data_IF_498603188687
#
_entry.id   IF_498603188687
#
_cell.length_a   1.000
_cell.length_b   1.000
_cell.length_c   1.000
_cell.angle_alpha   90.00
_cell.angle_beta   90.00
_cell.angle_gamma   90.00
#
_symmetry.space_group_name_H-M   'P 1'
#
loop_
_entity.id
_entity.type
_entity.pdbx_description
1 polymer ?
#
# COMPACT_ATOMS: atom_id res chain seq x y z
N UNK A 1 -5.73 21.24 37.05
CA UNK A 1 -5.41 19.77 37.44
C UNK A 1 -5.77 18.65 36.29
N UNK A 2 -7.28 18.81 35.76
CA UNK A 2 -7.75 17.60 35.19
C UNK A 2 -7.44 17.64 33.51
N UNK A 3 -7.60 18.64 33.46
CA UNK A 3 -6.92 18.79 31.94
C UNK A 3 -5.56 18.16 31.20
N UNK A 4 -4.28 18.65 32.64
CA UNK A 4 -2.92 18.51 32.87
C UNK A 4 -2.98 16.73 32.52
N UNK A 5 -3.73 16.25 33.62
CA UNK A 5 -3.21 14.70 34.21
C UNK A 5 -4.10 13.70 32.65
N UNK A 6 -5.40 14.50 32.18
CA UNK A 6 -5.57 14.17 30.76
C UNK A 6 -4.74 13.82 29.93
N UNK A 7 -4.06 14.81 29.56
CA UNK A 7 -3.00 15.11 28.60
C UNK A 7 -1.44 14.22 28.67
N UNK A 8 -1.68 14.32 30.24
CA UNK A 8 -0.08 13.45 30.18
C UNK A 8 -0.67 11.85 29.97
N UNK A 9 -1.78 11.40 30.25
CA UNK A 9 -2.21 10.12 30.27
C UNK A 9 -1.94 9.89 28.91
N UNK A 10 -2.61 10.52 27.90
CA UNK A 10 -2.79 10.65 26.02
C UNK A 10 -1.64 10.48 25.79
N UNK A 11 -0.60 11.39 26.53
CA UNK A 11 1.03 10.99 25.80
C UNK A 11 1.41 10.41 25.72
N UNK A 12 1.55 9.53 27.15
CA UNK A 12 1.73 8.07 27.23
C UNK A 12 1.22 6.92 26.50
N UNK A 13 0.09 6.88 26.42
CA UNK A 13 -1.14 5.91 25.75
C UNK A 13 -0.45 5.96 24.22
N UNK A 14 -0.32 7.34 23.61
CA UNK A 14 0.90 7.39 22.48
C UNK A 14 1.95 6.83 22.64
N UNK A 15 2.53 7.21 23.14
CA UNK A 15 4.42 6.88 23.29
C UNK A 15 4.31 5.11 23.04
N UNK A 16 3.27 4.61 24.44
CA UNK A 16 3.33 3.27 24.52
C UNK A 16 3.01 2.62 22.72
N UNK A 17 2.15 3.22 22.58
CA UNK A 17 1.43 2.38 20.90
C UNK A 17 3.22 2.06 20.31
N UNK A 18 3.71 3.09 19.86
CA UNK A 18 4.90 3.23 18.95
C UNK A 18 6.01 2.57 20.02
N UNK A 19 6.03 2.22 21.06
CA UNK A 19 7.56 1.70 21.34
C UNK A 19 8.07 0.54 21.09
N UNK A 20 9.08 0.88 20.47
CA UNK A 20 9.82 -1.02 20.21
C UNK A 20 9.69 -1.91 21.24
N UNK A 21 10.00 -1.41 22.66
CA UNK A 21 10.34 -2.34 23.47
C UNK A 21 9.52 -2.91 24.52
N UNK A 22 8.72 -4.15 24.73
CA UNK A 22 7.70 -5.10 25.52
C UNK A 22 7.94 -3.99 26.83
N UNK A 23 9.08 -4.56 27.59
CA UNK A 23 9.01 -4.41 29.01
C UNK A 23 9.12 -2.61 29.29
N UNK A 24 9.33 -1.83 28.21
CA UNK A 24 9.29 -0.36 28.63
C UNK A 24 7.72 0.09 28.14
N UNK A 25 7.29 -0.99 27.42
CA UNK A 25 5.99 -0.52 27.32
C UNK A 25 4.95 -1.06 28.24
N UNK A 26 5.55 -1.89 29.27
CA UNK A 26 4.02 -2.61 30.38
C UNK A 26 4.84 -1.58 31.96
N UNK A 27 6.28 -1.48 31.56
CA UNK A 27 6.08 -0.17 32.66
C UNK A 27 5.32 1.33 32.63
N UNK A 28 5.58 1.40 31.12
CA UNK A 28 4.55 2.93 31.14
C UNK A 28 2.84 2.63 31.18
N UNK A 29 2.41 1.37 30.44
CA UNK A 29 1.23 1.50 31.03
C UNK A 29 0.63 1.22 32.57
N UNK A 30 2.03 0.52 33.52
CA UNK A 30 1.87 0.64 34.72
C UNK A 30 1.79 1.84 35.31
N UNK A 31 2.55 2.87 34.80
CA UNK A 31 2.85 3.89 35.50
C UNK A 31 1.44 4.54 35.08
N UNK A 32 0.89 4.62 33.60
CA UNK A 32 -0.39 5.06 33.28
C UNK A 32 -1.87 4.91 34.06
N UNK A 33 -1.71 3.49 34.84
CA UNK A 33 -2.84 2.67 35.13
C UNK A 33 -2.49 3.48 36.65
N UNK A 34 -1.23 3.73 37.37
CA UNK A 34 -1.22 4.00 38.82
C UNK A 34 -1.43 5.75 38.65
N UNK A 35 -0.72 6.22 37.82
CA UNK A 35 -1.65 7.76 37.63
C UNK A 35 -3.22 7.95 37.89
N UNK A 36 -3.61 7.12 37.07
CA UNK A 36 -5.25 7.20 36.75
C UNK A 36 -6.06 6.66 37.75
N UNK A 37 -5.48 5.61 38.49
CA UNK A 37 -6.26 5.27 39.91
C UNK A 37 -5.77 6.71 40.92
N UNK A 38 -4.74 7.33 40.79
CA UNK A 38 -4.10 8.33 42.21
C UNK A 38 -5.48 9.60 41.52
N UNK A 39 -5.42 9.68 40.19
CA UNK A 39 -6.22 10.39 39.98
C UNK A 39 -7.57 10.37 40.34
N UNK A 40 -8.50 9.01 40.45
CA UNK A 40 -10.00 8.76 40.35
C UNK A 40 -9.86 8.54 42.18
N UNK A 41 -8.92 8.57 42.94
CA UNK A 41 -8.80 8.29 44.86
C UNK A 41 -8.75 9.70 45.06
N UNK A 42 -8.10 10.98 44.19
CA UNK A 42 -8.08 12.40 44.65
C UNK A 42 -9.59 12.98 44.51
N UNK A 43 -10.00 12.88 43.17
CA UNK A 43 -11.60 12.93 43.02
C UNK A 43 -12.83 12.31 43.79
N UNK A 44 -12.36 10.72 44.65
CA UNK A 44 -13.47 10.76 45.52
C UNK A 44 -12.98 11.09 46.89
N UNK A 45 -12.22 11.67 47.02
CA UNK A 45 -11.57 12.36 48.21
C UNK A 45 -12.30 13.56 48.38
N UNK A 46 -12.89 14.55 47.28
CA UNK A 46 -13.21 15.84 47.27
C UNK A 46 -15.38 15.97 47.61
N UNK A 47 -15.27 16.05 48.48
CA UNK A 47 -17.02 15.96 48.77
C UNK A 47 -18.14 16.92 48.18
N UNK A 48 -17.46 17.33 47.02
CA UNK A 48 -18.16 18.48 46.19
C UNK A 48 -18.47 17.35 44.63
N UNK A 49 -19.63 16.78 44.91
CA UNK A 49 -19.84 15.65 43.79
C UNK A 49 -21.19 16.56 43.12
N UNK A 50 -20.11 16.92 41.85
CA UNK A 50 -20.63 17.66 40.64
C UNK A 50 -19.13 17.42 39.82
N UNK A 51 -17.82 16.65 39.74
CA UNK A 51 -17.11 16.06 39.25
C UNK A 51 -17.25 14.83 38.81
N UNK A 52 -17.37 13.98 39.49
CA UNK A 52 -17.56 12.54 38.89
C UNK A 52 -18.34 12.42 37.57
N UNK A 53 -19.12 12.64 37.72
CA UNK A 53 -20.28 12.23 36.39
C UNK A 53 -19.91 13.11 35.23
N UNK A 54 -18.21 13.50 34.90
CA UNK A 54 -18.52 14.22 33.51
C UNK A 54 -17.00 13.40 33.03
N UNK A 55 -16.24 12.54 34.52
CA UNK A 55 -15.36 11.58 33.50
C UNK A 55 -15.74 10.54 33.21
N UNK A 56 -16.74 10.16 33.08
CA UNK A 56 -17.76 8.98 32.72
C UNK A 56 -18.33 9.09 31.32
N UNK A 57 -18.79 10.09 30.97
CA UNK A 57 -19.68 10.32 30.30
C UNK A 57 -18.04 11.25 28.94
N UNK A 58 -16.73 11.39 29.57
CA UNK A 58 -15.59 11.69 28.00
C UNK A 58 -14.95 10.64 27.91
N UNK A 59 -15.55 9.35 28.89
CA UNK A 59 -14.25 8.17 28.39
C UNK A 59 -15.15 7.39 27.41
N UNK A 60 -16.43 7.67 27.03
CA UNK A 60 -17.55 6.67 26.12
C UNK A 60 -17.15 7.36 24.82
N UNK A 61 -16.39 7.93 24.56
CA UNK A 61 -15.81 8.35 23.18
C UNK A 61 -14.20 8.07 23.71
N UNK A 62 -13.96 7.36 22.35
CA UNK A 62 -12.09 7.48 22.52
C UNK A 62 -11.37 8.34 22.44
N UNK A 63 -11.03 9.07 23.12
CA UNK A 63 -10.75 10.70 22.86
C UNK A 63 -8.97 10.89 22.54
N UNK A 64 -8.66 9.45 21.36
CA UNK A 64 -7.51 9.91 20.47
C UNK A 64 -7.76 10.31 19.06
N UNK A 65 -9.30 11.17 19.53
CA UNK A 65 -10.06 11.65 17.99
C UNK A 65 -10.04 13.36 18.83
N UNK A 66 -9.04 14.06 19.42
CA UNK A 66 -9.04 15.54 19.79
C UNK A 66 -7.80 15.82 19.57
N UNK A 67 -7.39 15.46 18.47
CA UNK A 67 -5.54 16.59 18.23
C UNK A 67 -6.47 18.23 18.05
N UNK A 68 -5.60 18.50 18.94
CA UNK A 68 -5.57 20.01 18.52
C UNK A 68 -4.86 20.87 17.61
N UNK A 69 -5.02 21.18 16.32
CA UNK A 69 -4.34 22.60 16.08
C UNK A 69 -2.98 22.67 14.66
N UNK A 70 -2.76 21.07 14.25
CA UNK A 70 -1.94 21.06 13.21
C UNK A 70 -2.79 20.16 12.18
N UNK A 71 -2.92 20.32 10.93
CA UNK A 71 -3.28 19.40 9.78
C UNK A 71 -2.59 18.53 9.66
N UNK A 72 -3.06 17.09 9.79
CA UNK A 72 -2.41 15.92 9.70
C UNK A 72 -1.61 15.65 8.75
N UNK A 73 -0.23 15.59 8.84
CA UNK A 73 0.81 15.07 8.03
C UNK A 73 1.19 13.43 8.17
N UNK A 74 1.27 12.69 7.61
CA UNK A 74 1.54 11.40 7.42
C UNK A 74 3.07 11.03 6.56
N UNK A 75 3.81 10.28 7.07
CA UNK A 75 4.98 9.62 6.41
C UNK A 75 4.28 8.52 5.89
N UNK A 76 4.71 8.93 3.88
CA UNK A 76 4.69 7.03 3.52
C UNK A 76 5.07 7.02 3.51
N UNK A 77 5.15 5.54 2.69
CA UNK A 77 6.26 4.52 2.28
C UNK A 77 5.92 3.70 1.41
N UNK A 78 6.56 3.56 0.70
CA UNK A 78 5.99 2.55 -0.60
C UNK A 78 7.75 1.69 -0.67
N UNK A 79 7.04 0.43 -1.45
CA UNK A 79 8.43 -0.39 -1.92
C UNK A 79 7.69 -1.01 -3.81
N UNK A 80 8.39 -1.30 -4.19
CA UNK A 80 8.99 -1.17 -5.61
C UNK A 80 9.02 -2.65 -5.84
N UNK A 81 8.46 -3.62 -7.07
CA UNK A 81 8.71 -4.74 -7.58
C UNK A 81 9.90 -4.64 -8.24
N UNK A 82 11.26 -6.01 -8.20
CA UNK A 82 11.82 -5.33 -9.56
C UNK A 82 11.78 -6.16 -10.11
N UNK A 83 10.85 -7.11 -10.91
CA UNK A 83 10.41 -6.92 -12.14
C UNK A 83 10.32 -5.33 -13.08
N UNK A 84 11.21 -5.69 -13.83
CA UNK A 84 10.93 -4.26 -14.62
C UNK A 84 11.63 -3.08 -14.91
N UNK A 85 12.52 -3.27 -13.43
CA UNK A 85 13.45 -1.99 -13.34
C UNK A 85 13.53 -1.09 -14.61
N UNK A 86 13.04 -0.08 -15.07
CA UNK A 86 13.68 0.59 -16.11
C UNK A 86 14.17 1.95 -16.10
N UNK A 87 15.69 2.29 -15.80
CA UNK A 87 16.44 2.46 -16.37
C UNK A 87 16.89 4.01 -16.81
N UNK A 88 16.14 3.67 -17.78
CA UNK A 88 16.26 5.32 -19.06
C UNK A 88 14.67 6.12 -18.41
N UNK A 89 13.72 6.01 -17.69
CA UNK A 89 12.61 6.08 -17.27
C UNK A 89 13.22 6.93 -15.65
N UNK A 90 14.03 5.72 -14.74
CA UNK A 90 15.36 6.12 -13.79
C UNK A 90 15.86 7.47 -14.14
N UNK A 91 16.30 7.21 -14.74
CA UNK A 91 17.86 9.19 -15.12
C UNK A 91 16.92 9.58 -15.43
N UNK A 92 15.69 10.03 -16.29
CA UNK A 92 14.82 11.06 -16.68
C UNK A 92 14.24 12.04 -15.44
N UNK A 93 13.68 11.62 -14.19
CA UNK A 93 13.00 11.10 -13.35
C UNK A 93 13.85 12.72 -12.70
N UNK A 94 13.07 14.09 -12.46
CA UNK A 94 13.65 14.88 -11.65
C UNK A 94 13.40 14.99 -10.03
N UNK A 95 13.05 13.74 -9.81
CA UNK A 95 12.55 13.20 -8.37
C UNK A 95 14.14 12.18 -8.06
N UNK A 96 14.82 11.59 -9.33
CA UNK A 96 15.21 10.80 -9.07
C UNK A 96 17.11 11.13 -9.17
N UNK A 97 16.91 12.66 -9.01
CA UNK A 97 18.47 13.41 -9.63
C UNK A 97 19.56 13.27 -8.44
N UNK A 98 19.67 12.76 -7.00
CA UNK A 98 20.72 12.30 -6.85
C UNK A 98 20.65 10.91 -5.88
N UNK A 99 19.35 10.01 -6.58
CA UNK A 99 20.21 8.99 -6.45
C UNK A 99 20.66 7.99 -7.56
N UNK A 100 21.49 7.43 -7.18
CA UNK A 100 22.50 6.09 -8.20
C UNK A 100 21.92 5.22 -8.70
N UNK A 101 21.39 5.09 -9.98
CA UNK A 101 20.90 4.01 -10.45
C UNK A 101 21.64 2.31 -10.21
N UNK A 102 21.01 1.38 -9.39
CA UNK A 102 20.95 0.63 -9.38
C UNK A 102 21.74 -0.18 -10.66
N UNK A 103 23.17 -0.27 -10.85
CA UNK A 103 24.39 -0.91 -11.69
C UNK A 103 24.71 -1.42 -13.26
N UNK A 104 24.66 -0.16 -13.38
CA UNK A 104 25.89 -0.05 -14.35
C UNK A 104 27.17 -0.58 -14.39
N UNK A 105 27.77 -1.65 -14.63
CA UNK A 105 28.89 -1.97 -14.17
C UNK A 105 29.12 -3.22 -15.16
N UNK A 106 29.96 -3.50 -16.17
CA UNK A 106 30.18 -4.60 -16.76
C UNK A 106 31.54 -5.70 -15.81
N UNK A 107 31.03 -6.23 -15.49
CA UNK A 107 31.82 -7.48 -15.18
C UNK A 107 30.40 -8.83 -14.62
N UNK A 108 30.89 -10.04 -14.72
CA UNK A 108 30.35 -11.27 -13.93
C UNK A 108 30.49 -11.36 -12.48
N UNK A 109 29.63 -10.21 -11.59
CA UNK A 109 29.70 -10.64 -10.29
C UNK A 109 27.79 -10.34 -10.17
N UNK A 110 27.77 -11.66 -9.74
CA UNK A 110 26.85 -12.45 -9.06
C UNK A 110 25.59 -11.12 -8.92
N UNK A 111 24.49 -11.17 -9.88
CA UNK A 111 23.28 -9.76 -10.10
C UNK A 111 23.05 -10.03 -8.73
N UNK A 112 23.48 -9.20 -7.79
CA UNK A 112 22.43 -8.75 -6.60
C UNK A 112 21.34 -8.06 -7.48
N UNK A 113 19.90 -8.99 -6.26
CA UNK A 113 18.66 -8.15 -7.29
C UNK A 113 18.19 -7.31 -5.75
N UNK A 114 17.56 -6.10 -6.49
CA UNK A 114 17.10 -5.20 -6.14
C UNK A 114 15.90 -4.50 -6.03
N UNK A 115 15.58 -3.94 -5.11
CA UNK A 115 14.39 -3.06 -5.01
C UNK A 115 13.82 -1.79 -4.87
N UNK A 116 13.13 -0.68 -4.87
CA UNK A 116 13.31 0.62 -4.34
C UNK A 116 11.91 0.73 -2.67
N UNK A 117 12.28 1.59 -2.18
CA UNK A 117 12.45 1.66 -1.29
C UNK A 117 11.93 3.73 -0.88
N UNK A 118 10.47 4.54 -1.50
CA UNK A 118 10.16 5.74 -1.56
C UNK A 118 9.56 6.18 -0.22
N UNK A 119 9.91 7.25 0.29
CA UNK A 119 9.16 7.94 0.96
C UNK A 119 8.75 9.06 0.77
N UNK A 120 8.16 10.06 1.32
CA UNK A 120 7.58 11.19 1.03
C UNK A 120 6.23 11.13 2.31
N UNK A 121 5.71 12.41 2.19
CA UNK A 121 5.14 13.02 2.99
C UNK A 121 3.59 13.44 2.31
N UNK A 122 2.46 12.94 2.66
CA UNK A 122 1.16 13.73 2.66
C UNK A 122 0.67 14.75 3.90
N UNK A 123 0.24 15.30 2.92
CA UNK A 123 0.01 16.78 3.49
C UNK A 123 -1.62 16.13 3.59
N UNK A 124 -2.11 16.87 4.63
CA UNK A 124 -3.71 17.51 4.44
C UNK A 124 -4.33 18.67 4.62
N UNK A 125 -4.92 18.96 4.12
CA UNK A 125 -5.99 20.67 4.27
C UNK A 125 -7.07 20.49 4.45
N UNK A 126 -7.90 21.50 4.91
CA UNK A 126 -9.08 21.58 4.99
C UNK A 126 -9.48 22.90 4.41
N UNK A 127 -10.36 23.40 3.56
CA UNK A 127 -10.33 24.52 3.33
C UNK A 127 -11.87 24.97 3.85
N UNK A 128 -11.76 26.57 4.28
CA UNK A 128 -12.39 27.02 5.09
C UNK A 128 -12.03 27.32 6.50
N UNK A 129 -11.46 27.13 7.09
CA UNK A 129 -10.96 27.22 8.30
C UNK A 129 -9.71 28.16 8.43
N UNK A 130 -9.54 29.38 8.74
CA UNK A 130 -8.52 30.60 8.65
C UNK A 130 -8.36 30.18 10.46
N UNK A 131 -7.65 29.33 10.92
CA UNK A 131 -7.53 29.81 12.27
C UNK A 131 -7.58 27.67 12.94
N UNK A 132 -6.64 27.50 14.06
CA UNK A 132 -6.19 26.14 14.59
C UNK A 132 -7.75 25.85 15.11
N UNK A 133 -7.62 24.20 14.43
CA UNK A 133 -9.40 24.57 14.76
C UNK A 133 -9.82 22.41 14.45
N UNK A 134 -10.23 22.08 15.14
CA UNK A 134 -11.28 20.42 15.45
C UNK A 134 -11.84 20.75 13.65
N UNK A 135 -11.17 19.81 13.05
CA UNK A 135 -12.26 18.75 11.65
C UNK A 135 -13.68 18.49 12.83
N UNK A 136 -14.42 19.34 13.07
CA UNK A 136 -15.67 19.75 13.52
C UNK A 136 -16.37 19.25 12.24
N UNK A 137 -17.37 18.72 11.45
CA UNK A 137 -18.42 18.81 10.93
C UNK A 137 -18.84 20.18 9.68
N UNK A 138 -18.54 20.65 9.11
CA UNK A 138 -19.88 20.98 7.61
C UNK A 138 -18.90 21.39 6.59
N UNK A 139 -19.29 20.53 5.34
CA UNK A 139 -19.19 20.98 4.21
C UNK A 139 -17.85 21.09 3.18
N UNK A 140 -16.63 21.22 4.01
CA UNK A 140 -15.39 21.46 3.61
C UNK A 140 -14.67 20.05 3.21
N UNK A 141 -14.27 19.63 1.63
CA UNK A 141 -13.64 18.32 1.41
C UNK A 141 -12.20 18.32 1.87
N UNK A 142 -12.15 17.79 2.09
CA UNK A 142 -10.49 17.39 2.85
C UNK A 142 -9.69 17.74 1.68
N UNK A 143 -8.55 18.32 1.14
CA UNK A 143 -7.51 17.97 0.43
C UNK A 143 -6.65 17.36 0.63
N UNK A 144 -5.62 16.98 -0.13
CA UNK A 144 -4.23 16.11 0.09
C UNK A 144 -3.52 16.46 -1.21
N UNK A 145 -2.22 16.42 -0.90
CA UNK A 145 -1.06 16.34 -1.21
C UNK A 145 0.03 15.48 -1.28
N UNK A 146 1.14 15.50 -1.34
CA UNK A 146 1.81 14.20 -1.78
C UNK A 146 3.44 14.34 -2.21
N UNK A 147 4.41 15.02 -1.16
CA UNK A 147 5.66 15.57 -1.43
C UNK A 147 6.77 14.26 -1.32
N UNK A 148 7.26 13.65 -2.21
CA UNK A 148 8.23 12.92 -2.50
C UNK A 148 9.51 13.25 -1.81
N UNK A 149 10.37 12.63 -0.83
CA UNK A 149 11.67 12.57 -0.47
C UNK A 149 12.46 12.12 -0.71
N UNK A 150 12.46 10.56 -0.87
CA UNK A 150 13.74 9.98 -1.32
C UNK A 150 13.61 8.71 -1.89
N UNK A 151 14.53 8.36 -2.76
CA UNK A 151 14.46 6.42 -3.15
C UNK A 151 15.83 5.93 -2.82
N UNK A 152 14.98 4.87 -1.80
CA UNK A 152 16.64 3.96 -1.13
C UNK A 152 16.42 2.87 -2.25
N UNK A 153 18.08 2.21 -2.78
CA UNK A 153 17.90 1.02 -3.15
C UNK A 153 17.76 -0.10 -2.10
N UNK A 154 17.01 -1.06 -2.24
CA UNK A 154 16.97 -2.36 -1.24
C UNK A 154 17.71 -3.31 -1.88
N UNK A 155 18.56 -4.13 -1.30
CA UNK A 155 19.27 -5.64 -1.90
C UNK A 155 19.26 -6.44 -0.66
N UNK A 156 18.89 -7.93 -1.88
CA UNK A 156 19.12 -9.01 -1.45
C UNK A 156 19.98 -10.09 -2.24
N UNK A 157 20.44 -11.17 -1.47
CA UNK A 157 21.13 -12.34 -2.08
C UNK A 157 20.18 -13.51 -2.42
N UNK A 158 18.43 -13.40 -1.65
CA UNK A 158 17.88 -14.51 -1.90
C UNK A 158 16.93 -14.91 -3.11
N UNK A 159 17.23 -15.43 -3.59
CA UNK A 159 16.62 -16.31 -5.27
C UNK A 159 15.90 -17.06 -5.27
N UNK A 160 14.49 -17.75 -5.96
CA UNK A 160 14.06 -18.70 -6.06
C UNK A 160 13.96 -18.32 -7.68
N UNK A 161 14.58 -19.54 -8.90
CA UNK A 161 14.62 -19.85 -10.23
C UNK A 161 14.92 -18.41 -11.00
N UNK A 162 16.05 -18.00 -10.04
CA UNK A 162 17.36 -16.49 -10.44
C UNK A 162 16.27 -15.28 -9.89
N UNK A 163 14.71 -15.47 -9.62
CA UNK A 163 13.71 -14.02 -9.06
C UNK A 163 13.66 -14.14 -8.00
N UNK A 164 13.61 -12.62 -7.29
CA UNK A 164 13.34 -12.36 -6.44
C UNK A 164 13.51 -11.05 -5.57
N UNK A 165 13.36 -10.30 -4.55
CA UNK A 165 13.12 -8.81 -4.54
C UNK A 165 12.05 -8.22 -4.77
N UNK A 166 10.81 -9.22 -5.48
CA UNK A 166 9.72 -8.80 -6.08
C UNK A 166 8.93 -8.38 -5.04
N UNK A 167 8.61 -7.19 -4.65
CA UNK A 167 7.92 -6.86 -3.63
C UNK A 167 6.69 -6.16 -3.56
N UNK A 168 5.70 -6.86 -3.47
CA UNK A 168 4.35 -6.79 -3.35
C UNK A 168 3.16 -6.21 -2.78
N UNK A 169 3.53 -5.66 -1.17
CA UNK A 169 2.74 -5.16 -0.66
C UNK A 169 3.96 -4.60 0.45
N UNK A 170 3.36 -3.60 1.69
CA UNK A 170 4.07 -3.49 2.76
C UNK A 170 2.86 -2.74 3.67
N UNK A 171 3.33 -3.52 4.85
CA UNK A 171 2.35 -3.49 6.31
C UNK A 171 3.15 -3.15 7.69
N UNK A 172 3.05 -2.37 8.64
CA UNK A 172 3.03 -2.71 9.73
C UNK A 172 2.35 -3.32 10.82
N UNK A 173 3.47 -4.44 11.70
CA UNK A 173 2.88 -5.04 12.23
C UNK A 173 3.80 -5.61 13.74
N UNK A 174 2.95 -6.13 14.33
CA UNK A 174 3.70 -6.59 15.66
C UNK A 174 4.89 -5.67 16.05
N UNK A 175 5.08 -4.34 16.81
CA UNK A 175 5.24 -3.45 17.55
C UNK A 175 5.71 -2.29 16.66
N UNK A 176 5.10 -1.86 15.56
CA UNK A 176 5.53 -0.81 14.71
C UNK A 176 6.96 -1.43 14.01
N UNK A 177 6.77 -2.41 13.42
CA UNK A 177 7.72 -2.98 12.30
C UNK A 177 6.78 -3.24 11.14
N UNK A 178 7.72 -2.43 10.26
CA UNK A 178 7.40 -2.83 8.28
C UNK A 178 7.93 -3.81 7.67
N UNK A 179 7.03 -4.75 7.06
CA UNK A 179 7.03 -5.97 6.31
C UNK A 179 6.88 -5.72 5.20
N UNK A 180 7.77 -6.42 4.53
CA UNK A 180 7.34 -6.47 2.88
C UNK A 180 7.31 -8.39 2.47
N UNK A 181 6.85 -8.49 1.63
CA UNK A 181 6.86 -9.73 1.05
C UNK A 181 7.13 -9.56 -0.59
N UNK A 182 8.28 -11.20 -0.77
CA UNK A 182 8.93 -11.24 -1.78
C UNK A 182 7.96 -12.45 -2.67
N UNK A 183 7.00 -11.77 -3.74
CA UNK A 183 5.87 -12.76 -4.28
C UNK A 183 6.39 -13.73 -5.37
N UNK A 184 7.75 -13.80 -5.14
CA UNK A 184 8.62 -15.16 -5.79
C UNK A 184 9.05 -16.22 -5.13
N UNK A 185 9.73 -15.72 -4.28
CA UNK A 185 10.49 -16.38 -2.79
C UNK A 185 9.80 -16.79 -1.79
N UNK A 186 8.47 -16.25 -2.01
CA UNK A 186 7.93 -16.07 -0.67
C UNK A 186 8.40 -15.84 0.92
N UNK A 187 9.38 -15.11 0.73
CA UNK A 187 9.70 -14.47 2.05
C UNK A 187 9.71 -12.93 2.45
N UNK A 188 9.09 -13.21 3.47
CA UNK A 188 8.37 -11.89 4.65
C UNK A 188 9.99 -11.38 4.87
N UNK A 189 10.53 -10.00 4.69
CA UNK A 189 10.98 -9.32 5.06
C UNK A 189 10.63 -8.50 5.96
N UNK A 190 11.50 -8.12 6.97
CA UNK A 190 11.27 -6.73 7.81
C UNK A 190 11.97 -5.78 7.27
N UNK A 191 11.26 -4.40 6.90
CA UNK A 191 12.44 -3.32 6.75
C UNK A 191 12.59 -2.71 7.32
N UNK A 192 13.61 -2.84 8.46
CA UNK A 192 14.30 -2.06 9.49
C UNK A 192 15.16 -0.82 9.04
N UNK A 193 14.02 0.50 10.05
CA UNK A 193 14.32 1.96 9.33
C UNK A 193 15.45 2.50 10.44
N UNK A 194 16.12 2.56 10.34
CA UNK A 194 16.92 3.68 11.87
C UNK A 194 17.41 4.70 11.32
N UNK A 195 17.24 5.91 12.00
CA UNK A 195 17.48 7.00 11.51
C UNK A 195 18.97 7.65 10.95
N UNK A 196 18.88 8.21 9.50
CA UNK A 196 19.90 8.69 9.28
C UNK A 196 21.08 7.39 8.59
N UNK A 197 20.35 6.36 8.26
CA UNK A 197 21.18 4.76 7.64
C UNK A 197 19.77 4.42 6.88
N UNK A 198 20.45 3.87 5.52
CA UNK A 198 19.88 3.50 4.62
C UNK A 198 18.74 2.44 5.19
N UNK A 199 17.29 2.01 4.44
CA UNK A 199 16.55 0.91 4.78
C UNK A 199 17.53 -0.58 4.46
N UNK A 200 17.21 -1.30 5.54
CA UNK A 200 17.59 -2.71 5.80
C UNK A 200 16.45 -3.69 5.84
N UNK A 201 16.71 -5.25 4.57
CA UNK A 201 15.83 -6.00 4.90
C UNK A 201 16.81 -7.27 5.41
N UNK A 202 15.78 -7.95 6.66
CA UNK A 202 15.93 -8.94 7.29
C UNK A 202 14.64 -9.61 7.42
N UNK A 203 15.02 -10.94 6.28
CA UNK A 203 13.96 -12.15 6.04
C UNK A 203 13.86 -12.90 7.54
N UNK A 204 12.41 -12.81 7.70
CA UNK A 204 11.65 -13.09 9.19
C UNK A 204 11.06 -14.07 9.09
N UNK A 205 10.17 -14.71 7.93
CA UNK A 205 9.38 -15.67 7.20
C UNK A 205 9.64 -15.99 5.78
N UNK A 206 9.28 -17.21 5.62
CA UNK A 206 9.16 -17.86 4.50
C UNK A 206 8.17 -18.36 4.22
N UNK A 207 7.10 -18.24 3.13
CA UNK A 207 5.63 -18.63 2.91
C UNK A 207 5.18 -19.77 2.15
N UNK A 208 5.49 -20.92 1.98
CA UNK A 208 5.38 -22.31 0.87
C UNK A 208 3.76 -21.60 0.31
N UNK A 209 3.95 -21.83 -0.95
CA UNK A 209 2.75 -21.52 -1.96
C UNK A 209 1.58 -22.43 -1.45
N UNK A 210 0.15 -22.16 -1.69
CA UNK A 210 -1.16 -22.72 -1.69
C UNK A 210 -1.36 -23.01 0.05
N UNK A 211 -1.66 -24.66 -0.01
CA UNK A 211 -1.64 -25.06 1.48
C UNK A 211 -0.75 -25.02 2.39
N UNK A 212 0.55 -24.94 2.13
CA UNK A 212 1.96 -24.75 2.82
C UNK A 212 2.54 -26.17 2.38
N UNK A 213 2.15 -26.75 1.69
CA UNK A 213 3.13 -27.79 1.31
C UNK A 213 3.51 -28.05 -0.11
N UNK A 214 3.53 -26.84 -0.70
CA UNK A 214 4.38 -26.83 -1.88
C UNK A 214 5.98 -26.56 -1.76
N UNK A 215 6.72 -27.33 -2.48
CA UNK A 215 8.07 -26.47 -2.74
C UNK A 215 8.55 -25.09 -3.22
N UNK A 216 7.41 -24.54 -3.97
CA UNK A 216 7.77 -23.05 -4.30
C UNK A 216 7.26 -21.85 -3.09
N UNK A 217 7.69 -20.77 -3.24
CA UNK A 217 7.23 -19.60 -2.62
C UNK A 217 6.09 -19.37 -2.97
N UNK A 218 4.95 -18.67 -2.51
CA UNK A 218 3.80 -18.10 -2.32
C UNK A 218 4.05 -16.72 -3.50
N UNK A 219 3.05 -16.54 -3.90
CA UNK A 219 2.79 -15.57 -4.42
C UNK A 219 1.87 -14.22 -3.88
N UNK A 220 2.63 -13.36 -2.87
CA UNK A 220 2.07 -12.90 -2.22
C UNK A 220 1.46 -11.22 -2.63
N UNK A 221 0.42 -10.96 -2.67
CA UNK A 221 -0.17 -9.81 -3.38
C UNK A 221 -0.64 -8.82 -2.82
N UNK A 222 -1.45 -9.05 -1.04
CA UNK A 222 -1.86 -8.09 -0.75
C UNK A 222 -1.59 -8.76 1.06
N UNK A 223 -1.40 -7.56 1.61
CA UNK A 223 -1.04 -7.43 3.32
C UNK A 223 -2.18 -6.83 4.04
N UNK A 224 -2.49 -7.72 5.37
CA UNK A 224 -3.42 -6.51 6.47
C UNK A 224 -2.87 -6.91 7.62
N UNK A 225 -3.41 -6.39 8.66
CA UNK A 225 -3.68 -6.83 10.50
C UNK A 225 -4.76 -7.29 10.51
N UNK A 226 -5.53 -8.33 10.90
CA UNK A 226 -6.60 -8.70 11.61
C UNK A 226 -6.45 -9.47 12.87
N UNK A 227 -6.75 -8.63 14.30
CA UNK A 227 -6.43 -8.48 15.70
C UNK A 227 -4.33 -8.30 15.45
N UNK A 228 -4.22 -9.95 16.08
CA UNK A 228 -2.42 -9.52 16.44
C UNK A 228 -1.70 -10.19 15.49
N UNK A 229 -2.81 -10.68 13.93
CA UNK A 229 -2.51 -11.36 13.07
C UNK A 229 -1.88 -10.50 12.17
N UNK A 230 -0.83 -10.78 11.12
CA UNK A 230 -0.74 -10.69 9.47
C UNK A 230 -1.50 -11.85 8.92
N UNK A 231 -2.20 -10.97 8.24
CA UNK A 231 -2.83 -11.89 7.22
C UNK A 231 -2.02 -11.77 5.29
N UNK A 232 -1.43 -12.53 4.93
CA UNK A 232 -1.13 -12.13 3.50
C UNK A 232 -1.92 -13.11 2.60
N UNK A 233 -2.01 -12.45 1.66
CA UNK A 233 -2.97 -13.26 0.43
C UNK A 233 -2.29 -12.80 -0.86
N UNK A 234 -2.69 -14.12 -1.58
CA UNK A 234 -2.03 -14.05 -3.15
C UNK A 234 -3.63 -13.50 -4.08
N UNK A 235 -3.00 -13.69 -5.88
CA UNK A 235 -4.26 -12.96 -6.23
C UNK A 235 -5.56 -13.61 -6.38
N UNK A 236 -5.88 -14.49 -5.59
CA UNK A 236 -7.70 -14.65 -5.66
C UNK A 236 -7.86 -15.52 -6.55
N UNK A 237 -7.45 -15.82 -7.61
CA UNK A 237 -7.36 -16.19 -8.74
C UNK A 237 -6.86 -17.81 -8.84
N UNK A 238 -7.26 -19.02 -9.75
CA UNK A 238 -6.66 -19.98 -10.22
C UNK A 238 -5.59 -20.07 -11.29
N UNK A 239 -4.26 -20.65 -10.76
CA UNK A 239 -3.85 -20.10 -11.94
C UNK A 239 -3.77 -21.11 -12.27
N UNK A 240 -3.48 -20.12 -14.11
CA UNK A 240 -4.30 -20.56 -15.38
C UNK A 240 -2.75 -20.75 -16.38
N UNK A 241 -2.97 -21.93 -17.07
CA UNK A 241 -1.40 -22.39 -17.90
C UNK A 241 -1.65 -21.62 -18.98
N UNK A 242 -1.02 -20.73 -19.12
CA UNK A 242 -0.95 -19.64 -20.20
C UNK A 242 -1.12 -19.58 -21.53
N UNK A 243 -0.89 -21.32 -22.47
CA UNK A 243 -1.42 -21.30 -23.77
C UNK A 243 -2.91 -22.11 -23.57
N UNK A 244 -2.93 -22.64 -22.57
CA UNK A 244 -4.13 -23.16 -22.79
C UNK A 244 -6.01 -23.01 -22.19
N UNK A 245 -5.10 -22.12 -21.05
CA UNK A 245 -6.50 -21.19 -20.51
C UNK A 245 -6.94 -22.28 -19.57
N UNK A 246 -6.01 -23.15 -19.50
CA UNK A 246 -6.82 -24.71 -18.04
C UNK A 246 -6.47 -24.24 -16.32
N UNK A 247 -6.80 -24.32 -15.70
CA UNK A 247 -6.39 -24.66 -14.09
C UNK A 247 -5.32 -25.70 -13.94
N UNK A 248 -4.62 -25.29 -13.53
CA UNK A 248 -3.14 -25.71 -13.13
C UNK A 248 -3.49 -26.09 -11.84
N UNK A 249 -3.67 -25.07 -10.75
CA UNK A 249 -3.54 -25.26 -9.66
C UNK A 249 -4.34 -24.62 -8.89
N UNK A 250 -4.80 -23.91 -7.36
CA UNK A 250 -5.61 -23.70 -7.02
C UNK A 250 -5.26 -22.72 -5.87
N UNK A 251 -3.81 -22.51 -5.82
CA UNK A 251 -2.95 -22.21 -4.80
C UNK A 251 -2.98 -20.62 -4.43
N UNK A 252 -3.30 -20.29 -5.08
CA UNK A 252 -3.60 -18.37 -4.83
C UNK A 252 -4.57 -18.13 -4.66
N UNK A 253 -5.82 -19.16 -4.45
CA UNK A 253 -6.57 -19.19 -3.27
C UNK A 253 -6.64 -18.92 -2.06
N UNK A 254 -5.17 -19.26 -1.45
CA UNK A 254 -4.81 -19.93 0.07
C UNK A 254 -4.33 -18.33 0.58
N UNK A 255 -4.55 -17.77 1.92
CA UNK A 255 -4.39 -16.91 2.56
C UNK A 255 -3.34 -17.22 3.60
N UNK A 256 -2.46 -16.54 4.37
CA UNK A 256 -1.48 -17.36 5.67
C UNK A 256 -1.90 -15.93 6.30
N UNK A 257 -1.92 -16.74 7.56
CA UNK A 257 -1.83 -16.00 8.47
C UNK A 257 -1.09 -16.45 9.73
N UNK A 258 -0.02 -15.38 10.18
CA UNK A 258 0.98 -14.97 10.83
C UNK A 258 0.89 -14.70 12.22
N UNK A 259 1.18 -15.10 13.12
CA UNK A 259 0.87 -15.12 14.77
C UNK A 259 2.14 -13.76 15.06
N UNK A 260 1.82 -13.49 15.86
CA UNK A 260 3.26 -12.39 16.76
C UNK A 260 4.37 -13.16 16.94
N UNK A 261 4.04 -14.43 17.44
CA UNK A 261 5.33 -15.31 17.64
C UNK A 261 5.42 -16.34 16.28
N UNK A 262 5.43 -15.56 15.06
CA UNK A 262 5.87 -16.21 13.97
C UNK A 262 5.33 -17.06 13.63
N UNK A 263 3.95 -18.23 14.27
CA UNK A 263 3.58 -19.47 14.00
C UNK A 263 2.78 -19.26 12.73
N UNK A 264 2.88 -20.03 11.52
CA UNK A 264 2.17 -19.53 10.53
C UNK A 264 0.97 -20.64 10.11
N UNK A 265 -0.48 -20.05 9.67
CA UNK A 265 -1.31 -20.96 9.33
C UNK A 265 -1.86 -20.66 7.74
N UNK A 266 -2.25 -21.68 7.73
CA UNK A 266 -2.67 -21.89 5.83
C UNK A 266 -4.32 -21.82 5.94
N UNK A 267 -4.95 -20.74 5.02
CA UNK A 267 -6.48 -20.62 5.10
C UNK A 267 -6.81 -21.02 3.82
N UNK A 268 -7.87 -22.00 3.55
CA UNK A 268 -8.76 -21.53 1.67
C UNK A 268 -9.24 -20.94 2.11
N UNK A 269 -9.43 -19.88 1.11
CA UNK A 269 -9.95 -18.25 0.80
C UNK A 269 -11.02 -18.45 -0.28
N UNK A 270 -10.89 -19.90 -1.38
CA UNK A 270 -11.87 -19.82 -2.43
C UNK A 270 -12.90 -19.38 -2.29
N UNK A 271 -14.10 -20.07 -1.18
CA UNK A 271 -15.13 -19.42 -1.09
C UNK A 271 -15.26 -18.21 -0.26
N UNK A 272 -14.49 -17.08 0.10
CA UNK A 272 -14.32 -15.72 0.05
C UNK A 272 -14.45 -14.94 -1.07
N UNK A 273 -13.49 -15.66 -1.76
CA UNK A 273 -13.18 -15.00 -3.71
C UNK A 273 -14.36 -15.21 -4.16
N UNK A 274 -14.87 -16.43 -4.03
CA UNK A 274 -15.34 -16.81 -5.35
C UNK A 274 -17.16 -15.96 -4.68
N UNK A 275 -17.78 -15.50 -3.30
CA UNK A 275 -18.49 -14.69 -3.16
C UNK A 275 -18.25 -13.33 -3.45
N UNK A 276 -16.82 -13.07 -3.46
CA UNK A 276 -16.74 -11.12 -4.23
C UNK A 276 -16.91 -11.37 -5.00
N UNK A 277 -16.50 -12.22 -5.87
CA UNK A 277 -16.54 -12.31 -7.78
C UNK A 277 -17.82 -12.11 -7.90
N UNK A 278 -19.06 -13.27 -7.24
CA UNK A 278 -20.38 -13.13 -7.42
C UNK A 278 -21.10 -12.02 -7.35
N UNK A 279 -20.51 -11.11 -5.96
CA UNK A 279 -21.43 -9.25 -5.62
C UNK A 279 -20.64 -8.15 -6.28
N UNK A 280 -19.84 -9.16 -7.44
CA UNK A 280 -19.40 -7.79 -8.61
C UNK A 280 -20.27 -8.42 -9.38
N UNK A 281 -21.21 -9.36 -9.87
CA UNK A 281 -21.53 -9.28 -10.66
C UNK A 281 -20.75 -10.26 -11.73
N UNK A 282 -19.81 -10.77 -11.54
CA UNK A 282 -18.78 -11.54 -12.89
C UNK A 282 -19.32 -12.86 -12.72
N UNK A 283 -19.86 -13.48 -13.76
CA UNK A 283 -20.00 -14.51 -14.54
C UNK A 283 -19.13 -15.52 -14.45
N UNK A 284 -18.85 -17.23 -14.08
CA UNK A 284 -18.09 -18.15 -13.82
C UNK A 284 -16.79 -17.69 -14.92
N UNK A 285 -16.92 -17.17 -16.23
CA UNK A 285 -15.66 -17.70 -16.62
C UNK A 285 -15.26 -15.93 -16.63
N UNK A 286 -15.57 -15.19 -16.05
CA UNK A 286 -15.45 -13.69 -15.96
C UNK A 286 -13.84 -13.83 -14.53
N UNK A 287 -13.02 -13.22 -14.24
CA UNK A 287 -12.21 -13.24 -12.72
C UNK A 287 -12.07 -11.67 -12.24
N UNK A 288 -11.64 -12.13 -10.92
CA UNK A 288 -11.00 -11.27 -10.07
C UNK A 288 -9.55 -11.25 -10.22
N UNK A 289 -8.56 -10.26 -9.98
CA UNK A 289 -7.33 -9.80 -9.38
C UNK A 289 -6.76 -9.22 -8.09
N UNK A 290 -6.87 -9.69 -6.97
CA UNK A 290 -6.46 -8.84 -5.88
C UNK A 290 -5.56 -9.03 -5.31
N UNK A 291 -5.20 -7.81 -5.38
CA UNK A 291 -3.59 -6.82 -4.75
C UNK A 291 -3.80 -5.98 -4.10
N UNK A 292 -4.86 -5.25 -3.58
CA UNK A 292 -5.60 -4.66 -2.55
C UNK A 292 -6.52 -5.17 -1.12
N UNK A 293 -6.23 -5.67 -0.23
CA UNK A 293 -7.15 -6.36 0.77
C UNK A 293 -7.03 -5.78 1.93
N UNK A 294 -8.04 -5.04 2.98
CA UNK A 294 -8.10 -4.78 4.51
C UNK A 294 -8.56 -5.04 5.11
N UNK A 295 -8.56 -4.93 6.05
CA UNK A 295 -9.48 -4.81 7.55
C UNK A 295 -9.56 -3.85 8.13
N UNK A 296 -10.49 -3.61 8.52
CA UNK A 296 -11.09 -2.39 9.38
C UNK A 296 -11.86 -2.93 10.46
N UNK A 297 -11.05 -2.88 11.82
CA UNK A 297 -10.88 -3.48 13.04
C UNK A 297 -12.38 -2.48 13.80
N UNK A 298 -12.15 -1.03 13.17
CA UNK A 298 -13.26 -0.08 13.68
C UNK A 298 -14.57 -0.91 13.13
N UNK A 299 -15.23 -1.01 11.81
CA UNK A 299 -16.08 -1.52 11.69
C UNK A 299 -16.28 -3.06 11.28
N UNK A 300 -15.47 -3.69 11.73
CA UNK A 300 -15.31 -5.10 11.88
C UNK A 300 -15.58 -5.98 10.18
N UNK A 301 -14.90 -4.97 8.92
CA UNK A 301 -15.48 -5.11 7.85
C UNK A 301 -13.68 -5.63 6.91
N UNK A 302 -14.05 -6.39 5.87
CA UNK A 302 -12.85 -6.52 4.93
C UNK A 302 -13.30 -5.18 3.62
N UNK A 303 -12.37 -4.88 3.14
CA UNK A 303 -12.46 -4.14 2.33
C UNK A 303 -11.17 -4.63 0.88
N UNK A 304 -11.97 -4.87 -0.49
CA UNK A 304 -11.06 -5.43 -1.36
C UNK A 304 -11.23 -4.39 -2.45
N UNK A 305 -10.13 -3.99 -3.37
CA UNK A 305 -9.79 -3.07 -4.93
C UNK A 305 -9.55 -4.12 -5.43
N UNK A 306 -10.25 -4.85 -6.19
CA UNK A 306 -9.12 -5.75 -7.16
C UNK A 306 -8.69 -5.05 -8.11
N UNK A 307 -7.41 -5.03 -8.22
CA UNK A 307 -6.35 -4.55 -9.56
C UNK A 307 -7.14 -5.18 -10.94
N UNK A 308 -7.31 -6.03 -10.95
CA UNK A 308 -8.31 -6.26 -12.17
C UNK A 308 -9.74 -6.51 -12.09
N UNK A 309 -10.37 -6.34 -13.00
CA UNK A 309 -11.69 -6.50 -13.27
C UNK A 309 -12.08 -7.04 -14.47
N UNK A 310 -12.42 -8.94 -14.56
CA UNK A 310 -13.23 -9.13 -16.48
C UNK A 310 -14.22 -9.97 -16.06
N UNK A 311 -15.31 -9.76 -17.18
CA UNK A 311 -16.53 -10.84 -17.52
C UNK A 311 -15.83 -11.47 -18.61
N UNK A 312 -14.64 -11.57 -18.93
CA UNK A 312 -14.51 -12.53 -19.78
C UNK A 312 -13.48 -13.70 -19.14
N UNK A 313 -12.96 -14.53 -19.82
CA UNK A 313 -12.36 -15.97 -19.24
C UNK A 313 -10.35 -15.06 -19.41
N UNK A 314 -10.01 -15.20 -18.45
CA UNK A 314 -8.34 -15.05 -18.17
C UNK A 314 -7.56 -15.38 -19.70
N UNK A 315 -7.03 -14.17 -20.44
CA UNK A 315 -6.10 -14.55 -21.06
C UNK A 315 -4.76 -14.39 -21.23
N UNK A 316 -3.50 -14.74 -20.63
CA UNK A 316 -2.02 -13.97 -20.60
C UNK A 316 -2.02 -12.85 -21.22
N UNK A 317 -1.49 -11.68 -20.86
CA UNK A 317 -1.81 -10.17 -21.47
C UNK A 317 -3.11 -9.41 -21.38
N UNK A 318 -4.26 -10.26 -21.44
CA UNK A 318 -5.68 -9.21 -21.03
C UNK A 318 -5.57 -8.34 -19.37
N UNK A 319 -3.94 -8.77 -18.40
CA UNK A 319 -4.59 -7.80 -17.47
C UNK A 319 -4.17 -6.43 -17.40
N UNK A 320 -3.93 -6.20 -18.26
CA UNK A 320 -3.09 -4.89 -18.89
C UNK A 320 -4.55 -3.51 -19.18
N UNK A 321 -5.73 -4.32 -19.14
CA UNK A 321 -6.48 -3.43 -20.43
C UNK A 321 -7.86 -3.39 -19.05
N UNK A 322 -7.87 -3.81 -17.92
CA UNK A 322 -9.27 -3.94 -17.15
C UNK A 322 -8.60 -3.42 -15.80
N UNK A 323 -8.21 -2.24 -15.74
CA UNK A 323 -8.23 -1.63 -13.98
C UNK A 323 -9.17 -1.57 -12.98
N UNK A 324 -8.71 -1.07 -11.83
CA UNK A 324 -10.08 -1.37 -10.70
C UNK A 324 -11.20 -0.87 -10.83
N UNK A 325 -12.27 -1.09 -10.70
CA UNK A 325 -13.46 -0.37 -11.04
C UNK A 325 -14.30 -0.60 -9.56
N UNK A 326 -14.37 -1.02 -8.79
CA UNK A 326 -15.06 -1.39 -7.25
C UNK A 326 -13.99 -1.17 -5.85
N UNK A 327 -14.48 -0.84 -5.34
CA UNK A 327 -15.04 -1.10 -3.72
C UNK A 327 -15.56 -2.38 -3.58
N UNK A 328 -14.91 -3.85 -2.76
CA UNK A 328 -15.91 -4.50 -2.24
C UNK A 328 -16.03 -4.44 -0.73
N UNK A 329 -16.95 -4.43 0.00
CA UNK A 329 -16.92 -3.89 1.43
C UNK A 329 -17.79 -5.32 1.77
N UNK A 330 -16.94 -6.24 2.59
CA UNK A 330 -18.00 -7.85 3.15
C UNK A 330 -17.90 -7.70 5.17
N UNK A 331 -18.50 -8.01 5.44
CA UNK A 331 -18.73 -8.36 7.13
C UNK A 331 -17.27 -9.35 7.11
N UNK A 332 -17.22 -9.78 8.33
CA UNK A 332 -16.16 -10.81 8.95
C UNK A 332 -16.44 -12.03 8.24
N UNK A 333 -17.80 -12.20 7.62
CA UNK A 333 -17.80 -13.96 7.14
C UNK A 333 -18.27 -13.99 5.93
N UNK A 334 -18.18 -12.67 4.88
CA UNK A 334 -18.45 -13.00 3.94
C UNK A 334 -20.06 -13.30 3.34
N UNK A 335 -20.79 -12.71 4.01
CA UNK A 335 -21.69 -13.40 4.32
C UNK A 335 -22.74 -12.23 3.90
N UNK A 336 -22.40 -10.90 3.83
CA UNK A 336 -23.21 -9.15 3.82
C UNK A 336 -21.87 -8.78 2.82
N UNK A 337 -21.97 -8.41 1.16
CA UNK A 337 -21.05 -7.66 0.73
C UNK A 337 -21.64 -6.96 0.06
N UNK A 338 -21.30 -5.31 0.11
CA UNK A 338 -21.54 -4.38 -0.56
C UNK A 338 -20.44 -3.94 -2.06
N UNK A 339 -20.83 -3.36 -2.89
CA UNK A 339 -19.88 -3.39 -3.99
C UNK A 339 -20.61 -1.61 -4.18
N UNK A 340 -19.16 -0.70 -3.75
CA UNK A 340 -19.31 0.38 -4.18
C UNK A 340 -18.24 0.85 -5.57
N UNK A 341 -19.05 1.12 -6.33
CA UNK A 341 -18.33 1.82 -7.92
C UNK A 341 -16.86 2.78 -7.12
N UNK A 342 -16.19 2.98 -8.23
CA UNK A 342 -15.07 3.51 -8.00
C UNK A 342 -15.41 4.79 -9.25
N UNK A 343 -15.36 5.73 -8.83
CA UNK A 343 -15.63 7.31 -9.43
C UNK A 343 -13.94 7.47 -10.21
N UNK A 344 -14.41 7.55 -12.01
CA UNK A 344 -13.60 7.30 -12.81
C UNK A 344 -12.65 8.13 -12.87
N UNK A 345 -11.40 7.82 -12.73
CA UNK A 345 -9.60 8.16 -12.50
C UNK A 345 -8.98 8.60 -13.67
N UNK A 346 -8.07 9.93 -13.77
CA UNK A 346 -7.38 10.00 -14.72
C UNK A 346 -7.16 8.94 -15.62
N UNK A 347 -6.36 7.79 -15.51
CA UNK A 347 -6.06 6.53 -15.82
C UNK A 347 -6.43 5.09 -15.60
N UNK A 348 -7.83 4.99 -16.19
CA UNK A 348 -8.48 3.81 -15.92
C UNK A 348 -7.94 2.39 -16.37
N UNK A 349 -6.88 2.37 -17.23
CA UNK A 349 -6.02 1.50 -17.31
C UNK A 349 -5.03 0.98 -16.44
N UNK A 350 -5.07 1.67 -15.15
CA UNK A 350 -4.11 1.45 -14.16
C UNK A 350 -4.77 0.61 -13.16
N UNK A 351 -4.45 -0.40 -12.62
CA UNK A 351 -4.92 -1.38 -11.67
C UNK A 351 -4.06 -0.94 -10.24
N UNK A 352 -5.25 -0.62 -8.88
CA UNK A 352 -4.53 -1.14 -8.36
C UNK A 352 -4.10 -2.06 -7.46
N UNK A 353 -3.11 -1.66 -6.61
CA UNK A 353 -1.45 -2.60 -6.58
C UNK A 353 -1.43 -2.71 -4.88
N UNK A 354 -1.68 -1.86 -4.45
CA UNK A 354 -1.77 -2.19 -2.91
C UNK A 354 -2.53 -0.65 -2.17
N UNK A 355 -3.36 -1.06 -1.06
CA UNK A 355 -3.71 -0.12 -0.24
C UNK A 355 -3.66 0.56 1.12
N UNK A 356 -4.07 1.47 1.96
CA UNK A 356 -4.28 1.42 3.19
C UNK A 356 -5.29 2.45 3.48
N UNK A 357 -5.82 2.36 4.99
CA UNK A 357 -6.48 3.27 5.38
C UNK A 357 -5.87 4.58 5.80
N UNK A 358 -6.41 5.81 5.39
CA UNK A 358 -5.72 6.96 6.18
C UNK A 358 -5.88 6.88 7.85
N UNK A 359 -4.37 7.02 8.49
CA UNK A 359 -5.09 6.74 9.74
C UNK A 359 -5.65 8.02 10.43
N UNK A 360 -6.68 8.49 10.09
CA UNK A 360 -7.23 9.23 10.92
C UNK A 360 -8.40 9.33 11.63
N UNK A 361 -8.62 7.84 12.57
CA UNK A 361 -9.53 7.04 12.48
C UNK A 361 -11.17 6.72 11.99
N UNK A 362 -10.96 7.14 10.90
CA UNK A 362 -12.66 7.23 10.35
C UNK A 362 -12.76 6.03 9.31
N UNK A 363 -11.88 5.48 9.13
CA UNK A 363 -11.20 4.26 8.23
C UNK A 363 -12.46 4.44 6.81
N UNK A 364 -12.36 6.12 6.37
CA UNK A 364 -12.73 6.16 5.21
C UNK A 364 -11.99 6.47 4.04
N UNK A 365 -11.02 7.29 4.50
CA UNK A 365 -10.01 7.74 3.35
C UNK A 365 -9.24 6.42 3.61
N UNK A 366 -8.55 6.06 1.81
CA UNK A 366 -7.92 4.93 1.79
C UNK A 366 -6.68 5.42 0.63
N UNK A 367 -5.76 5.45 1.08
CA UNK A 367 -4.52 5.52 0.28
C UNK A 367 -4.40 4.67 -0.60
N UNK A 368 -4.29 4.82 -2.09
CA UNK A 368 -3.85 3.39 -3.35
C UNK A 368 -2.84 4.17 -4.15
N UNK A 369 -2.27 2.87 -4.08
CA UNK A 369 -1.54 3.11 -5.58
C UNK A 369 -1.85 1.67 -6.44
N UNK A 370 -2.08 2.58 -7.56
CA UNK A 370 -2.01 1.63 -9.26
C UNK A 370 -1.04 2.10 -10.29
N UNK A 371 -0.91 0.83 -10.77
CA UNK A 371 0.30 1.10 -11.72
C UNK A 371 -0.52 0.85 -13.27
N UNK A 372 -0.15 1.15 -14.50
CA UNK A 372 -0.21 0.98 -15.59
C UNK A 372 0.74 0.64 -16.52
N UNK A 373 0.41 -0.68 -17.09
CA UNK A 373 1.31 -1.27 -17.67
C UNK A 373 1.44 -1.15 -19.16
N UNK A 374 0.46 -0.57 -19.56
CA UNK A 374 0.12 -0.46 -21.02
C UNK A 374 1.40 0.57 -21.91
N UNK A 375 2.06 1.09 -21.29
CA UNK A 375 2.33 2.61 -21.77
C UNK A 375 3.68 1.78 -22.24
N UNK A 376 3.71 0.86 -23.14
CA UNK A 376 4.94 0.87 -23.89
C UNK A 376 6.01 1.84 -24.61
N UNK A 377 5.45 2.75 -24.46
CA UNK A 377 6.59 3.83 -25.59
C UNK A 377 6.55 5.54 -24.56
N UNK A 378 7.64 5.23 -24.34
CA UNK A 378 7.62 7.05 -23.79
C UNK A 378 8.32 7.63 -25.36
N UNK A 379 7.47 8.77 -25.76
CA UNK A 379 7.60 9.68 -26.27
C UNK A 379 8.02 11.00 -25.66
N UNK A 380 9.41 11.48 -25.60
CA UNK A 380 9.95 12.49 -24.88
C UNK A 380 8.97 13.66 -25.33
N UNK A 381 8.70 14.65 -24.63
CA UNK A 381 7.69 15.77 -24.96
C UNK A 381 8.97 16.73 -25.79
N UNK A 382 8.62 16.84 -26.83
CA UNK A 382 9.73 17.49 -27.78
C UNK A 382 9.57 18.86 -26.92
N UNK A 383 10.93 19.36 -26.62
CA UNK A 383 10.39 21.00 -26.38
C UNK A 383 9.54 21.69 -27.42
N UNK A 384 8.54 22.56 -27.89
CA UNK A 384 7.78 22.88 -28.82
C UNK A 384 9.00 24.11 -28.98
N UNK A 385 9.90 24.49 -29.08
CA UNK A 385 10.53 25.86 -29.94
C UNK A 385 9.66 26.27 -30.83
N UNK A 386 9.55 27.39 -30.46
CA UNK A 386 8.61 27.84 -32.19
C UNK A 386 9.55 27.63 -33.16
N UNK A 387 9.45 26.88 -34.67
CA UNK A 387 9.79 26.72 -35.76
C UNK A 387 9.39 27.75 -36.71
N UNK A 388 10.22 28.82 -37.31
CA UNK A 388 9.55 29.49 -38.32
C UNK A 388 9.04 28.99 -39.25
N UNK A 389 7.74 29.98 -39.71
CA UNK A 389 7.16 29.01 -41.04
C UNK A 389 8.33 29.50 -42.24
N UNK A 390 9.11 28.60 -42.77
CA UNK A 390 9.03 28.58 -43.81
C UNK A 390 9.86 27.38 -45.18
N UNK A 391 8.40 27.41 -46.50
CA UNK A 391 8.87 26.90 -47.51
C UNK A 391 8.56 26.16 -48.19
N UNK A 392 7.87 25.27 -48.60
CA UNK A 392 7.44 23.92 -48.99
C UNK A 392 8.54 23.62 -50.54
N UNK A 393 9.11 22.50 -50.61
CA UNK A 393 9.86 21.91 -51.91
C UNK A 393 9.65 20.69 -51.46
N UNK A 394 8.98 19.51 -52.31
CA UNK A 394 9.20 18.59 -52.89
C UNK A 394 10.56 17.45 -52.93
N UNK A 395 10.57 16.52 -52.77
CA UNK A 395 10.93 15.66 -53.60
C UNK A 395 10.72 13.57 -53.18
N UNK A 396 10.11 12.99 -54.48
CA UNK A 396 9.80 11.67 -54.46
C UNK A 396 10.91 10.44 -54.13
N UNK A 397 10.47 9.25 -54.16
CA UNK A 397 10.75 7.74 -54.30
C UNK A 397 12.16 7.57 -53.91
N UNK A 398 12.00 6.13 -53.93
CA UNK A 398 12.09 5.00 -54.15
C UNK A 398 12.26 3.45 -53.08
N UNK A 399 11.75 2.52 -53.56
CA UNK A 399 11.96 1.43 -52.71
C UNK A 399 13.09 0.75 -52.78
N UNK A 400 12.77 -0.73 -52.28
CA UNK A 400 13.89 -1.83 -52.50
C UNK A 400 14.33 -2.08 -51.24
N UNK A 401 14.45 -3.28 -50.30
CA UNK A 401 15.18 -3.30 -49.41
C UNK A 401 15.26 -5.15 -48.56
N UNK A 402 16.03 -6.04 -48.63
CA UNK A 402 15.96 -6.77 -48.16
C UNK A 402 15.22 -7.58 -47.00
N UNK A 403 14.71 -8.64 -46.60
CA UNK A 403 14.51 -9.32 -45.14
C UNK A 403 16.21 -9.95 -44.56
N UNK A 404 16.97 -9.02 -44.16
CA UNK A 404 17.21 -10.29 -42.95
C UNK A 404 17.08 -9.72 -41.58
N UNK A 405 15.90 -9.76 -40.66
CA UNK A 405 16.62 -10.29 -39.43
C UNK A 405 15.76 -10.75 -38.50
N UNK A 406 15.14 -11.90 -37.92
CA UNK A 406 14.53 -12.54 -36.73
C UNK A 406 15.48 -11.98 -35.80
N UNK A 407 15.22 -10.65 -35.35
CA UNK A 407 16.04 -10.37 -34.16
C UNK A 407 14.61 -10.31 -33.21
N UNK A 408 15.27 -11.44 -32.16
CA UNK A 408 14.36 -11.08 -30.59
C UNK A 408 14.24 -10.26 -30.09
N UNK A 409 12.93 -9.86 -30.38
CA UNK A 409 12.85 -8.32 -29.29
C UNK A 409 12.13 -8.60 -28.15
N UNK A 410 13.29 -8.27 -27.32
CA UNK A 410 13.00 -8.16 -25.98
C UNK A 410 12.36 -6.98 -25.71
N UNK A 411 11.00 -6.86 -25.62
CA UNK A 411 9.81 -5.88 -25.17
C UNK A 411 10.01 -5.68 -23.79
N UNK A 412 10.98 -4.74 -23.10
CA UNK A 412 11.17 -4.49 -21.81
C UNK A 412 10.22 -3.56 -22.00
N UNK A 413 8.58 -4.09 -21.67
CA UNK A 413 7.33 -3.41 -21.28
C UNK A 413 7.79 -1.91 -20.77
N UNK A 414 6.65 -0.79 -20.33
CA UNK A 414 7.04 0.21 -20.14
C UNK A 414 6.05 0.50 -19.23
N UNK A 415 6.25 0.55 -17.77
CA UNK A 415 5.09 0.91 -16.51
C UNK A 415 4.78 2.63 -16.00
N UNK A 416 3.73 2.78 -15.24
CA UNK A 416 4.06 3.86 -14.21
C UNK A 416 3.10 4.10 -13.05
N UNK A 417 3.92 3.65 -11.88
CA UNK A 417 2.77 3.78 -10.96
C UNK A 417 2.59 5.18 -10.68
N UNK A 418 1.10 5.51 -9.81
CA UNK A 418 0.35 6.23 -9.33
C UNK A 418 0.27 6.30 -7.60
N UNK A 419 -0.32 7.28 -7.18
CA UNK A 419 -0.77 7.22 -6.34
C UNK A 419 -1.84 8.05 -5.90
N UNK A 420 -2.86 7.39 -5.00
CA UNK A 420 -4.10 8.40 -5.27
C UNK A 420 -5.17 8.30 -3.97
N UNK A 421 -5.89 9.34 -3.05
CA UNK A 421 -6.55 8.87 -2.38
C UNK A 421 -8.07 8.76 -2.47
N UNK A 422 -9.14 7.90 -2.18
CA UNK A 422 -10.36 7.63 -2.59
C UNK A 422 -11.41 7.34 -1.53
N UNK A 423 -12.40 7.73 -1.02
CA UNK A 423 -13.28 7.10 0.25
C UNK A 423 -13.61 5.70 -0.15
N UNK A 424 -14.40 5.23 0.92
CA UNK A 424 -14.97 4.50 0.68
C UNK A 424 -16.31 3.95 -0.03
N UNK A 425 -16.63 5.21 -0.17
CA UNK A 425 -18.08 5.25 -1.00
C UNK A 425 -17.74 5.76 -2.61
N UNK A 426 -16.22 5.48 -3.25
CA UNK A 426 -15.80 5.10 -4.49
C UNK A 426 -15.53 6.90 -5.08
N UNK A 427 -15.33 8.09 -4.26
CA UNK A 427 -15.19 8.95 -4.61
C UNK A 427 -13.70 9.21 -4.69
N UNK A 428 -13.00 9.97 -5.90
CA UNK A 428 -11.83 10.48 -5.78
C UNK A 428 -11.42 11.61 -4.76
N UNK A 429 -10.72 11.71 -3.38
CA UNK A 429 -10.30 12.92 -2.96
C UNK A 429 -9.14 13.61 -3.25
N UNK A 430 -8.13 12.55 -4.06
CA UNK A 430 -6.93 12.78 -4.67
C UNK A 430 -6.61 11.87 -6.02
N UNK A 431 -6.47 12.90 -6.81
CA UNK A 431 -6.37 12.44 -8.68
C UNK A 431 -5.21 11.75 -8.44
N UNK A 432 -4.61 11.07 -9.34
CA UNK A 432 -3.26 9.96 -9.49
C UNK A 432 -2.36 11.10 -9.23
N UNK A 433 -1.41 10.76 -8.90
CA UNK A 433 -0.27 11.94 -8.99
C UNK A 433 1.24 10.84 -8.89
N UNK A 434 2.22 10.80 -10.09
CA UNK A 434 2.96 10.03 -10.40
C UNK A 434 4.04 10.11 -9.31
N UNK A 435 3.65 8.63 -9.48
CA UNK A 435 5.05 7.87 -8.10
C UNK A 435 6.66 8.09 -8.99
N UNK A 436 7.81 8.25 -8.05
CA UNK A 436 9.25 8.28 -8.76
C UNK A 436 9.47 7.16 -9.72
N UNK A 437 9.72 7.81 -11.25
CA UNK A 437 9.68 6.73 -12.34
C UNK A 437 10.96 5.94 -12.11
N UNK A 438 10.40 4.50 -13.69
CA UNK A 438 11.27 3.76 -13.45
C UNK A 438 11.03 2.58 -12.43
N UNK A 439 10.18 2.26 -11.34
CA UNK A 439 9.70 1.82 -10.42
C UNK A 439 8.39 1.22 -10.37
N UNK A 440 8.01 -0.17 -10.14
CA UNK A 440 7.21 -0.35 -10.34
C UNK A 440 5.78 -0.60 -9.17
N UNK A 441 5.59 0.45 -8.24
CA UNK A 441 5.04 0.01 -6.60
C UNK A 441 3.96 -0.53 -6.49
N UNK A 442 4.02 -1.58 -5.52
CA UNK A 442 3.01 -2.30 -4.90
C UNK A 442 3.16 -2.83 -3.80
N UNK A 443 3.37 -1.58 -3.34
CA UNK A 443 3.33 -1.68 -1.32
C UNK A 443 2.95 -0.38 -1.02
N UNK A 444 2.70 0.43 -0.23
CA UNK A 444 2.70 1.68 0.23
C UNK A 444 2.00 1.60 1.90
N UNK A 445 2.66 2.23 2.70
CA UNK A 445 2.10 1.77 4.07
C UNK A 445 2.39 3.72 4.33
N UNK A 446 1.90 4.00 5.76
CA UNK A 446 1.51 5.45 5.93
C UNK A 446 1.53 5.38 7.61
N UNK A 447 2.31 6.54 8.48
CA UNK A 447 2.84 6.33 9.47
C UNK A 447 1.98 8.40 9.72
N UNK A 448 1.46 8.51 10.91
CA UNK A 448 1.08 9.84 11.77
C UNK A 448 2.64 10.22 12.05
N UNK A 449 2.84 11.39 11.62
CA UNK A 449 4.40 12.06 11.93
C UNK A 449 3.79 13.13 12.89
N UNK A 450 4.16 12.75 14.27
CA UNK A 450 3.91 13.49 15.57
C UNK A 450 5.16 14.15 15.64
N UNK A 451 4.73 15.95 15.29
CA UNK A 451 6.17 16.76 16.19
C UNK A 451 5.77 17.00 17.43
N UNK A 452 6.60 16.72 17.58
CA UNK A 452 7.05 16.80 19.26
C UNK A 452 7.43 18.38 19.26
N UNK A 453 6.27 18.77 20.04
CA UNK A 453 6.88 20.36 20.61
C UNK A 453 8.03 20.59 21.46
N UNK A 454 8.75 20.98 21.71
CA UNK A 454 9.93 20.73 22.28
C UNK A 454 9.87 21.04 24.16
#
# INVERSE_FOLDING_TARGET
>A
MEKAIYYSIRSGLNSAWYMRNAHQRRALMFILVFVLLLALWVVSSDSTAKGATLIYHQMSEPSWMQLVADVPTFHVMAVADNDDFNEAAFKGSPNNANVAAPGGGGGEKKKQRVSAFAEATLHVTVEGGGGRGVLRSSSSKPRFSIEWKSVNILKSGYVHDGRGLELSTLQFWNGARLFSCDDHTGIVYEIVLEEGLAPRLVPRHILSDGDGRSSTGMRCEWCTTKGDFMMIGSTGHPWIHEKTGAVVNHHPLWVKMISPLGVVKHIDWAAPYEKMRAAMGIGDTGYLIHECGLWSTKWNRWYFIPRHVSNTPYRPGDEHQHGSTAIIIADASFKKIVVSPLQSTANPTAGVTDCKFVPNGRDREIIVIKTDESKATWTTPTPTTPTPIKGDKNKKKKSSGEDPNIASSSSSGGFQSYISIINTDGEVLMEDMPMPAGWKFEGVELRPIIHSEG
#
